data_IF_382460861064
#
_entry.id   IF_382460861064
#
_cell.length_a   1.000
_cell.length_b   1.000
_cell.length_c   1.000
_cell.angle_alpha   90.00
_cell.angle_beta   90.00
_cell.angle_gamma   90.00
#
_symmetry.space_group_name_H-M   'P 1'
#
loop_
_entity.id
_entity.type
_entity.pdbx_description
1 polymer ?
#
# COMPACT_ATOMS: atom_id res chain seq x y z
N UNK A 1 18.63 37.54 -43.62
CA UNK A 1 19.75 36.55 -44.15
C UNK A 1 20.26 36.02 -43.13
N UNK A 2 20.23 34.84 -42.62
CA UNK A 2 19.31 33.60 -43.09
C UNK A 2 19.43 32.36 -41.73
N UNK A 3 18.35 31.86 -41.35
CA UNK A 3 18.40 30.13 -40.76
C UNK A 3 19.57 29.62 -40.56
N UNK A 4 19.75 29.14 -39.56
CA UNK A 4 20.03 27.44 -39.41
C UNK A 4 18.61 27.01 -38.15
N UNK A 5 18.17 26.35 -38.93
CA UNK A 5 16.93 25.01 -37.95
C UNK A 5 17.78 24.50 -37.59
N UNK A 6 17.48 24.11 -36.02
CA UNK A 6 17.32 22.62 -35.42
C UNK A 6 16.72 22.42 -34.56
N UNK A 7 15.19 22.26 -34.87
CA UNK A 7 14.53 21.19 -33.64
C UNK A 7 15.04 20.15 -33.95
N UNK A 8 15.31 19.41 -32.60
CA UNK A 8 15.37 18.13 -32.35
C UNK A 8 14.93 17.83 -31.15
N UNK A 9 12.88 17.80 -31.75
CA UNK A 9 12.33 16.95 -30.24
C UNK A 9 12.86 15.79 -29.90
N UNK A 10 13.27 15.33 -29.63
CA UNK A 10 13.84 13.89 -28.76
C UNK A 10 12.48 13.84 -27.66
N UNK A 11 11.16 13.46 -28.34
CA UNK A 11 10.19 12.91 -27.83
C UNK A 11 10.51 11.26 -28.09
N UNK A 12 11.33 10.61 -26.45
CA UNK A 12 11.40 9.61 -26.31
C UNK A 12 11.67 9.39 -24.82
N UNK A 13 10.26 9.62 -23.70
CA UNK A 13 10.25 8.93 -22.84
C UNK A 13 8.63 8.58 -22.61
N UNK A 14 7.65 8.11 -23.33
CA UNK A 14 6.84 7.57 -23.14
C UNK A 14 6.55 6.65 -22.22
N UNK A 15 6.02 6.90 -20.42
CA UNK A 15 5.19 6.16 -20.12
C UNK A 15 5.14 6.59 -18.39
N UNK A 16 3.48 7.48 -18.54
CA UNK A 16 2.89 7.23 -17.46
C UNK A 16 3.04 6.28 -16.23
N UNK A 17 3.85 7.48 -15.57
CA UNK A 17 2.87 7.36 -13.77
C UNK A 17 2.28 8.67 -13.42
N UNK A 18 0.70 8.19 -13.79
CA UNK A 18 -0.03 9.15 -13.13
C UNK A 18 -0.13 8.37 -11.83
N UNK A 19 -0.30 9.24 -11.09
CA UNK A 19 -1.04 8.74 -9.62
C UNK A 19 -0.48 7.69 -8.76
N UNK A 20 0.22 8.55 -7.40
CA UNK A 20 0.65 8.15 -6.17
C UNK A 20 0.41 9.49 -5.63
N UNK A 21 -0.52 10.06 -5.71
CA UNK A 21 -1.22 11.26 -4.71
C UNK A 21 -2.26 10.48 -4.37
N UNK A 22 -2.36 9.30 -3.86
CA UNK A 22 -3.33 8.45 -3.28
C UNK A 22 -3.34 9.22 -1.31
N UNK A 23 -4.46 10.35 -1.62
CA UNK A 23 -4.05 11.02 -0.02
C UNK A 23 -3.81 9.71 0.90
N UNK A 24 -3.13 10.17 1.73
CA UNK A 24 -3.15 9.21 2.77
C UNK A 24 -4.64 8.30 3.37
N UNK A 25 -4.84 7.03 3.20
CA UNK A 25 -5.98 6.76 3.76
C UNK A 25 -6.20 6.76 5.03
N UNK A 26 -6.85 7.51 5.76
CA UNK A 26 -6.72 7.30 7.43
C UNK A 26 -7.63 5.99 7.21
N UNK A 27 -7.55 4.90 7.30
CA UNK A 27 -7.48 3.66 7.78
C UNK A 27 -9.10 3.69 8.60
N UNK A 28 -9.77 3.30 9.11
CA UNK A 28 -10.78 3.37 10.15
C UNK A 28 -10.54 1.35 10.56
N UNK A 29 -10.59 1.22 11.98
CA UNK A 29 -11.19 0.07 12.98
C UNK A 29 -12.25 -0.46 12.23
N UNK A 30 -11.86 -1.80 11.34
CA UNK A 30 -13.24 -2.41 10.89
C UNK A 30 -13.03 -2.91 9.14
N UNK A 31 -12.39 -1.34 8.55
CA UNK A 31 -12.14 -1.13 7.02
C UNK A 31 -11.58 -2.69 6.42
N UNK A 32 -11.45 -2.76 5.10
CA UNK A 32 -11.17 -4.14 4.66
C UNK A 32 -9.74 -3.29 4.34
N UNK A 33 -8.67 -3.82 3.86
CA UNK A 33 -7.67 -3.47 3.33
C UNK A 33 -6.56 -3.81 2.44
N UNK A 34 -6.05 -4.21 1.75
CA UNK A 34 -5.18 -5.39 0.94
C UNK A 34 -3.66 -4.53 0.47
N UNK A 35 -2.75 -5.57 0.97
CA UNK A 35 -1.38 -5.10 0.55
C UNK A 35 -1.62 -4.64 -0.79
N UNK A 36 -0.41 -3.01 -0.98
CA UNK A 36 -0.09 -3.15 -2.33
C UNK A 36 1.00 -2.84 -2.85
N UNK A 37 1.89 -3.04 -2.00
CA UNK A 37 3.18 -3.83 -2.07
C UNK A 37 3.79 -4.81 -0.85
N UNK A 38 4.50 -6.07 -1.14
CA UNK A 38 5.14 -6.90 -0.34
C UNK A 38 6.13 -6.47 0.56
N UNK A 39 5.96 -5.85 1.53
CA UNK A 39 7.17 -5.66 2.09
C UNK A 39 8.29 -6.47 2.80
N UNK A 40 9.59 -6.19 2.69
CA UNK A 40 10.49 -7.53 3.23
C UNK A 40 10.47 -8.04 4.14
N UNK A 41 9.46 -7.58 5.12
CA UNK A 41 9.13 -8.04 6.55
C UNK A 41 8.31 -7.75 7.02
N UNK A 42 7.45 -8.75 8.04
CA UNK A 42 5.70 -8.12 8.37
C UNK A 42 6.00 -7.95 10.11
N UNK A 43 5.90 -7.13 10.85
CA UNK A 43 5.63 -7.10 11.75
C UNK A 43 4.54 -7.12 12.26
N UNK A 44 4.21 -8.61 13.34
CA UNK A 44 3.40 -9.17 14.14
C UNK A 44 2.96 -8.40 15.19
N UNK A 45 1.42 -8.17 16.01
CA UNK A 45 0.80 -7.69 16.60
C UNK A 45 1.11 -7.88 17.94
N UNK A 46 1.59 -8.42 18.31
CA UNK A 46 1.51 -9.39 19.29
C UNK A 46 2.52 -9.16 20.46
N UNK A 47 2.59 -9.12 22.10
CA UNK A 47 3.33 -9.19 22.70
C UNK A 47 4.73 -9.07 22.57
N UNK A 48 4.92 -10.04 22.22
CA UNK A 48 6.34 -10.36 21.40
C UNK A 48 6.37 -9.90 19.93
N UNK A 49 6.63 -8.58 19.65
CA UNK A 49 6.72 -8.29 17.85
C UNK A 49 7.95 -8.93 17.02
N UNK A 50 7.70 -10.14 16.56
CA UNK A 50 8.14 -11.07 15.91
C UNK A 50 8.12 -10.57 14.09
N UNK A 51 9.66 -10.35 14.37
CA UNK A 51 9.72 -10.66 12.37
C UNK A 51 9.55 -11.47 11.49
N UNK A 52 8.51 -11.54 10.54
CA UNK A 52 7.99 -12.95 9.72
C UNK A 52 7.92 -12.09 8.46
N UNK A 53 8.77 -13.37 7.70
CA UNK A 53 8.69 -13.23 6.47
C UNK A 53 7.69 -13.01 5.72
N UNK A 54 7.54 -12.04 4.68
CA UNK A 54 6.46 -11.52 3.62
C UNK A 54 5.80 -12.53 3.29
N UNK A 55 6.05 -13.74 3.06
CA UNK A 55 5.81 -15.02 2.31
C UNK A 55 4.42 -15.42 3.21
N UNK A 56 4.46 -15.09 4.85
CA UNK A 56 3.03 -15.58 5.00
C UNK A 56 1.81 -14.09 4.95
N UNK A 57 2.00 -13.31 3.62
CA UNK A 57 1.07 -12.48 3.47
C UNK A 57 0.93 -12.17 1.71
N UNK A 58 -0.19 -12.61 1.44
CA UNK A 58 0.06 -12.35 -0.16
C UNK A 58 -0.59 -10.86 -0.81
N UNK A 59 0.16 -10.11 -1.48
CA UNK A 59 -0.83 -8.87 -2.14
C UNK A 59 -2.09 -8.98 -2.29
N UNK A 60 -2.33 -10.18 -2.64
CA UNK A 60 -4.23 -10.55 -3.19
C UNK A 60 -4.68 -10.90 -1.69
N UNK A 61 -4.29 -10.61 -0.50
CA UNK A 61 -4.26 -11.18 0.73
C UNK A 61 -5.32 -9.76 1.34
N UNK A 62 -6.84 -9.74 1.15
CA UNK A 62 -7.39 -8.92 2.04
C UNK A 62 -7.04 -9.23 3.86
N UNK A 63 -6.83 -7.80 4.40
CA UNK A 63 -7.27 -8.27 5.82
C UNK A 63 -8.12 -6.71 6.06
N UNK A 64 -8.53 -6.95 7.64
CA UNK A 64 -9.33 -6.15 8.09
C UNK A 64 -8.71 -5.31 9.13
N UNK A 65 -8.41 -4.07 9.16
CA UNK A 65 -7.99 -3.13 10.08
C UNK A 65 -8.87 -3.87 11.67
N UNK A 66 -7.90 -4.47 12.68
CA UNK A 66 -9.07 -4.20 13.96
C UNK A 66 -8.24 -3.53 15.20
N UNK A 67 -7.32 -2.81 14.34
CA UNK A 67 -6.38 -2.10 15.46
C UNK A 67 -5.98 -0.71 15.00
N UNK A 68 -5.67 0.66 15.27
CA UNK A 68 -5.10 1.85 14.93
C UNK A 68 -4.33 2.46 15.98
N UNK A 69 -3.08 2.40 15.52
CA UNK A 69 -1.58 2.53 16.36
C UNK A 69 -1.17 4.09 16.09
N UNK A 70 -0.46 4.98 16.64
CA UNK A 70 0.39 5.66 16.46
C UNK A 70 1.36 5.67 15.26
N UNK A 71 1.67 6.56 15.00
CA UNK A 71 2.57 6.45 13.54
C UNK A 71 1.94 6.04 12.41
N UNK A 72 0.82 5.82 12.16
CA UNK A 72 0.32 5.41 10.55
C UNK A 72 0.21 3.54 10.72
N UNK A 73 0.75 3.40 11.91
CA UNK A 73 1.06 1.79 11.79
C UNK A 73 -0.67 1.39 12.50
N UNK A 74 -1.30 0.03 11.61
CA UNK A 74 -2.23 -0.12 11.40
C UNK A 74 -2.54 -1.61 12.13
N UNK A 75 -2.87 -2.24 13.00
CA UNK A 75 -2.80 -3.72 13.53
C UNK A 75 -4.01 -4.40 12.12
N UNK A 76 -3.47 -5.16 11.29
CA UNK A 76 -4.84 -5.64 10.42
C UNK A 76 -4.45 -6.87 10.25
N UNK A 77 -5.96 -7.76 10.49
CA UNK A 77 -6.10 -9.01 10.36
C UNK A 77 -6.35 -9.21 9.47
N UNK A 78 -4.85 -10.74 9.11
CA UNK A 78 -5.45 -11.42 7.74
C UNK A 78 -5.59 -12.52 7.80
N UNK A 79 -6.19 -13.39 7.04
CA UNK A 79 -6.41 -14.82 7.74
C UNK A 79 -5.13 -15.54 8.20
N UNK A 80 -3.89 -15.63 7.66
CA UNK A 80 -2.87 -16.18 8.62
C UNK A 80 -2.32 -15.61 9.89
N UNK A 81 -2.96 -14.54 10.47
CA UNK A 81 -2.67 -13.89 11.41
C UNK A 81 -2.78 -12.08 11.50
N UNK A 82 -2.55 -11.63 12.61
CA UNK A 82 -2.64 -9.79 13.22
C UNK A 82 -1.15 -9.70 12.56
N UNK A 83 -0.67 -8.61 11.85
CA UNK A 83 0.37 -8.03 11.67
C UNK A 83 0.00 -6.07 11.41
N UNK A 84 1.21 -5.42 11.86
CA UNK A 84 1.60 -4.47 12.02
C UNK A 84 2.01 -4.10 10.80
N UNK A 85 1.06 -3.32 9.87
CA UNK A 85 1.22 -2.39 8.89
C UNK A 85 1.08 -0.91 8.65
N UNK A 86 1.62 -0.43 7.89
CA UNK A 86 1.77 1.08 8.00
C UNK A 86 0.40 1.36 6.23
N UNK A 87 -0.08 2.79 6.70
CA UNK A 87 -1.17 3.21 5.57
C UNK A 87 -0.44 3.36 4.47
N UNK A 88 1.15 2.92 3.91
CA UNK A 88 1.75 3.53 3.19
C UNK A 88 1.82 1.65 1.85
N UNK A 89 1.86 0.76 3.06
CA UNK A 89 1.57 -0.58 2.27
C UNK A 89 0.38 -0.86 2.17
N UNK A 90 -0.48 -0.30 2.60
CA UNK A 90 -2.33 -0.74 2.16
C UNK A 90 -2.55 -0.18 1.68
N UNK A 91 -3.85 -0.66 0.87
CA UNK A 91 -4.34 -0.09 0.26
C UNK A 91 -5.70 -0.19 0.68
N UNK A 92 -7.01 0.72 0.36
CA UNK A 92 -8.53 0.44 0.89
C UNK A 92 -8.62 -0.33 0.15
N UNK A 93 -9.20 -1.82 0.08
CA UNK A 93 -9.96 -2.79 -0.75
C UNK A 93 -11.01 -1.95 -0.90
N UNK A 94 -11.66 -2.57 -2.21
CA UNK A 94 -12.94 -2.71 -2.08
C UNK A 94 -14.32 -2.45 -1.02
N UNK A 95 -14.81 -1.63 -0.42
CA UNK A 95 -15.61 -2.10 0.49
C UNK A 95 -16.68 -2.87 -0.36
N UNK A 96 -17.30 -3.79 0.23
CA UNK A 96 -18.07 -4.54 0.38
C UNK A 96 -19.69 -3.86 0.20
N UNK A 97 -20.48 -3.48 -0.78
CA UNK A 97 -21.23 -2.88 -0.98
C UNK A 97 -22.67 -3.27 0.41
N UNK A 98 -22.56 -2.50 1.75
CA UNK A 98 -23.36 -2.41 2.73
C UNK A 98 -24.50 -2.93 2.38
N UNK A 99 -25.19 -3.53 2.51
CA UNK A 99 -26.50 -3.86 2.04
C UNK A 99 -27.64 -3.76 2.83
#
# INVERSE_FOLDING_TARGET
MSSTASPEPSAAAENSLPSEAQGQPAFAVGEQVQLVQRPPYLKSADPMPMLRPPDLIDEREAGVVVELRALEQCAVRFRRGTFLLTARQLRQAPLPPQV
#
